data_IF_285271800403
#
_entry.id   IF_285271800403
#
_cell.length_a   1.000
_cell.length_b   1.000
_cell.length_c   1.000
_cell.angle_alpha   90.00
_cell.angle_beta   90.00
_cell.angle_gamma   90.00
#
_symmetry.space_group_name_H-M   'P 1'
#
loop_
_entity.id
_entity.type
_entity.pdbx_description
1 polymer ?
#
# COMPACT_ATOMS: atom_id res chain seq x y z
N UNK A 1 10.97 1.08 2.98
CA UNK A 1 9.60 1.14 2.68
C UNK A 1 8.55 0.53 3.79
N UNK A 2 7.68 1.12 3.89
CA UNK A 2 6.29 1.01 4.82
C UNK A 2 5.17 0.59 4.94
N UNK A 3 4.65 -0.61 5.50
CA UNK A 3 3.57 -1.23 5.33
C UNK A 3 2.32 -0.11 6.34
N UNK A 4 1.47 0.44 5.65
CA UNK A 4 1.02 1.59 6.34
C UNK A 4 -0.63 0.74 7.51
N UNK A 5 -0.35 -0.01 7.09
CA UNK A 5 -1.29 -1.05 7.44
C UNK A 5 -1.29 -1.68 8.95
N UNK A 6 0.40 -1.86 8.92
CA UNK A 6 0.64 -2.13 10.19
C UNK A 6 0.75 -3.71 10.42
N UNK A 7 -0.14 -4.36 9.32
CA UNK A 7 -0.48 -5.81 9.48
C UNK A 7 -0.36 -6.97 8.31
N UNK A 8 -0.12 -7.89 7.95
CA UNK A 8 -0.94 -8.54 6.39
C UNK A 8 -2.57 -8.83 6.55
N UNK A 9 -3.36 -8.29 5.59
CA UNK A 9 -4.01 -8.96 5.34
C UNK A 9 -4.52 -10.50 5.75
N UNK A 10 -6.02 -11.03 6.64
CA UNK A 10 -6.40 -11.83 6.40
C UNK A 10 -7.18 -12.09 5.53
N UNK A 11 -8.35 -11.48 4.83
CA UNK A 11 -9.06 -11.12 3.53
C UNK A 11 -8.94 -10.53 2.57
N UNK A 12 -7.57 -10.17 2.56
CA UNK A 12 -7.06 -9.48 0.93
C UNK A 12 -7.52 -7.88 1.01
N UNK A 13 -8.36 -7.40 1.92
CA UNK A 13 -9.07 -6.02 2.19
C UNK A 13 -7.68 -5.14 2.39
N UNK A 14 -7.37 -3.68 1.93
CA UNK A 14 -6.69 -2.82 2.87
C UNK A 14 -7.55 -2.25 3.93
N UNK A 15 -6.61 -2.50 5.55
CA UNK A 15 -7.17 -2.23 6.92
C UNK A 15 -6.81 -0.68 6.51
N UNK A 16 -7.00 0.65 7.67
CA UNK A 16 -7.24 1.58 8.28
C UNK A 16 -6.06 1.86 8.30
N UNK A 17 -5.16 3.02 7.28
CA UNK A 17 -3.71 3.66 6.98
C UNK A 17 -3.17 4.10 8.63
N UNK A 18 -2.07 3.55 9.02
CA UNK A 18 -1.40 4.45 10.61
C UNK A 18 -0.57 5.32 9.87
N UNK A 19 -0.74 6.59 10.60
CA UNK A 19 -0.41 8.03 9.84
C UNK A 19 1.07 8.56 10.22
N UNK A 20 1.78 7.76 10.93
CA UNK A 20 3.19 7.67 11.18
C UNK A 20 3.96 7.99 10.07
N UNK A 21 3.44 7.33 9.12
CA UNK A 21 4.48 7.37 7.99
C UNK A 21 4.49 8.86 6.74
N UNK A 22 3.28 9.33 6.89
CA UNK A 22 2.64 10.18 6.35
C UNK A 22 3.21 11.51 7.09
N UNK A 23 3.24 11.34 8.04
CA UNK A 23 3.85 12.52 9.04
C UNK A 23 5.29 12.64 8.87
N UNK A 24 6.55 11.36 8.59
CA UNK A 24 7.21 11.95 8.33
C UNK A 24 7.72 12.22 7.05
N UNK A 25 6.76 11.34 5.89
CA UNK A 25 6.98 12.19 4.88
C UNK A 25 6.65 13.56 4.34
N UNK A 26 5.40 14.47 5.27
CA UNK A 26 5.59 15.87 5.24
C UNK A 26 6.24 16.42 5.83
N UNK A 27 7.09 16.18 7.29
CA UNK A 27 8.28 15.97 7.82
C UNK A 27 9.44 16.10 7.18
N UNK A 28 9.89 15.40 6.36
CA UNK A 28 11.04 15.79 5.38
C UNK A 28 10.66 16.06 3.81
N UNK A 29 9.58 16.27 3.54
CA UNK A 29 9.24 16.86 2.10
C UNK A 29 9.65 15.96 1.32
N UNK A 30 9.51 15.09 1.58
CA UNK A 30 9.95 14.33 0.47
C UNK A 30 8.46 13.35 -0.10
N UNK A 31 8.18 13.14 -1.87
CA UNK A 31 7.14 12.61 -2.42
C UNK A 31 6.71 10.88 -1.28
N UNK A 32 5.70 10.55 -1.67
CA UNK A 32 5.53 9.53 -1.49
C UNK A 32 5.56 8.54 -2.27
N UNK A 33 5.87 7.41 -2.99
CA UNK A 33 5.82 6.16 -3.65
C UNK A 33 4.76 5.15 -3.58
N UNK A 34 3.46 5.26 -3.99
CA UNK A 34 3.01 4.05 -3.62
C UNK A 34 3.44 2.77 -4.58
N UNK A 35 2.57 1.48 -3.76
CA UNK A 35 3.11 0.49 -4.33
C UNK A 35 2.35 -0.53 -4.05
N UNK A 36 1.17 -1.16 -4.98
CA UNK A 36 0.41 -1.90 -5.19
C UNK A 36 0.76 -3.41 -5.29
N UNK A 37 0.13 -4.24 -4.66
CA UNK A 37 1.15 -5.69 -4.74
C UNK A 37 -0.43 -6.72 -5.05
N UNK A 38 -0.06 -7.50 -5.35
CA UNK A 38 -1.34 -8.96 -5.47
C UNK A 38 -0.33 -10.34 -5.84
N UNK A 39 -1.30 -11.27 -5.70
CA UNK A 39 -0.82 -13.08 -5.26
C UNK A 39 0.12 -13.40 -4.84
N UNK A 40 0.78 -12.30 -3.71
CA UNK A 40 1.59 -12.89 -2.68
C UNK A 40 1.04 -13.99 -1.69
N UNK A 41 -0.26 -13.55 -1.34
CA UNK A 41 -1.06 -14.04 -0.61
C UNK A 41 -0.40 -15.65 -0.75
N UNK A 42 -0.18 -16.16 -1.56
CA UNK A 42 -0.42 -17.77 -1.88
C UNK A 42 1.02 -18.40 -1.83
N UNK A 43 1.72 -17.78 -1.71
CA UNK A 43 2.96 -17.57 -1.36
C UNK A 43 3.13 -18.26 -0.01
N UNK A 44 2.67 -17.87 1.13
CA UNK A 44 2.61 -17.96 2.13
C UNK A 44 1.32 -17.13 3.10
N UNK A 45 0.36 -18.15 3.54
CA UNK A 45 -0.88 -16.89 4.32
C UNK A 45 -0.55 -16.96 5.39
N UNK A 46 -0.88 -15.76 6.10
CA UNK A 46 -0.91 -15.11 7.40
C UNK A 46 -0.45 -16.15 8.62
N UNK A 47 0.12 -16.37 9.15
CA UNK A 47 0.50 -17.61 10.67
C UNK A 47 0.33 -19.27 9.92
N UNK A 48 0.71 -19.05 8.38
CA UNK A 48 1.00 -21.18 7.91
C UNK A 48 2.88 -20.69 7.59
N UNK A 49 3.00 -22.13 7.98
CA UNK A 49 4.15 -22.54 7.42
C UNK A 49 4.34 -23.01 5.91
N UNK A 50 3.16 -23.65 5.89
CA UNK A 50 3.55 -23.81 4.33
C UNK A 50 3.44 -22.57 3.32
N UNK A 51 5.03 -22.68 1.97
CA UNK A 51 4.75 -22.21 1.37
C UNK A 51 4.06 -22.73 -0.08
N UNK A 52 3.60 -22.21 -0.35
CA UNK A 52 2.68 -21.92 -2.23
C UNK A 52 3.58 -21.64 -3.05
N UNK A 53 3.56 -22.10 -4.29
CA UNK A 53 3.44 -21.28 -5.43
C UNK A 53 2.56 -20.21 -5.53
N UNK A 54 3.60 -18.88 -5.79
CA UNK A 54 2.25 -18.05 -6.40
C UNK A 54 3.33 -17.53 -7.60
N UNK A 55 2.18 -16.62 -8.26
CA UNK A 55 2.62 -15.32 -9.42
C UNK A 55 2.01 -14.23 -8.50
N UNK A 56 3.35 -13.59 -8.39
CA UNK A 56 3.02 -12.27 -7.50
C UNK A 56 3.52 -11.12 -8.24
N UNK A 57 2.77 -9.81 -8.29
CA UNK A 57 2.58 -8.84 -9.07
C UNK A 57 3.08 -7.12 -8.10
N UNK A 58 3.73 -7.23 -8.68
CA UNK A 58 4.53 -5.40 -7.89
C UNK A 58 4.45 -4.08 -9.17
N UNK A 59 3.26 -3.24 -8.66
CA UNK A 59 2.96 -2.30 -9.91
C UNK A 59 3.31 -1.11 -8.72
N UNK A 60 4.69 -0.30 -9.74
CA UNK A 60 4.77 1.45 -8.84
C UNK A 60 3.87 2.01 -9.12
N UNK A 61 3.50 3.07 -8.49
CA UNK A 61 2.67 3.93 -9.05
C UNK A 61 2.97 4.97 -8.98
N UNK A 62 2.25 6.39 -9.73
CA UNK A 62 2.94 7.37 -10.03
C UNK A 62 3.10 8.27 -8.03
N UNK A 63 4.36 9.18 -7.91
CA UNK A 63 4.65 9.37 -7.03
C UNK A 63 3.76 10.59 -6.44
N UNK A 64 3.45 10.36 -5.24
CA UNK A 64 2.26 11.43 -4.47
C UNK A 64 3.04 13.09 -3.71
N UNK A 65 3.34 14.07 -4.21
CA UNK A 65 4.23 15.07 -3.90
C UNK A 65 3.79 15.27 -2.72
N UNK A 66 4.16 15.92 -1.86
CA UNK A 66 3.93 16.64 -0.22
C UNK A 66 4.86 18.08 -0.17
N UNK A 67 5.04 18.56 -1.43
CA UNK A 67 5.33 19.53 -1.63
C UNK A 67 4.66 20.41 -1.12
N UNK A 68 5.07 21.72 0.31
CA UNK A 68 3.67 22.66 0.51
C UNK A 68 3.07 22.11 1.59
N UNK A 69 2.77 20.52 1.61
CA UNK A 69 1.89 19.35 2.98
C UNK A 69 2.34 20.18 4.11
N UNK A 70 1.40 20.49 4.99
CA UNK A 70 1.27 20.47 6.41
C UNK A 70 0.90 19.80 7.42
N UNK A 71 1.35 19.38 9.15
CA UNK A 71 0.59 18.50 9.66
C UNK A 71 -1.11 18.41 9.43
N UNK A 72 -1.39 19.36 9.59
CA UNK A 72 -3.52 18.72 9.20
C UNK A 72 -3.72 18.52 7.55
N UNK A 73 -2.68 18.40 6.40
CA UNK A 73 -2.59 17.54 5.65
C UNK A 73 -2.32 15.92 5.81
N UNK A 74 -1.90 15.27 6.82
CA UNK A 74 -1.87 14.04 7.06
C UNK A 74 -2.40 13.24 6.55
N UNK A 75 -4.17 13.27 7.03
CA UNK A 75 -4.87 12.39 6.90
C UNK A 75 -5.34 12.78 5.35
N UNK A 76 -5.00 13.73 4.53
CA UNK A 76 -5.83 13.97 3.28
C UNK A 76 -4.41 12.80 1.99
N UNK A 77 -3.24 13.39 2.52
CA UNK A 77 -2.18 12.26 2.15
C UNK A 77 -2.55 11.07 2.32
N UNK A 78 -2.67 10.60 3.76
CA UNK A 78 -3.20 9.21 3.52
C UNK A 78 -3.78 8.58 2.84
N UNK A 79 -5.51 9.16 3.24
CA UNK A 79 -6.51 8.77 2.01
C UNK A 79 -5.97 8.59 0.38
N UNK A 80 -5.09 9.71 0.13
CA UNK A 80 -4.92 9.82 -1.51
C UNK A 80 -3.97 8.79 -1.88
N UNK A 81 -3.12 8.33 -0.60
CA UNK A 81 -2.47 7.03 -0.98
C UNK A 81 -2.98 6.32 -1.21
N UNK A 82 -3.92 5.76 0.06
CA UNK A 82 -4.61 4.36 0.28
C UNK A 82 -5.24 4.18 -1.36
N UNK A 83 -5.96 5.16 -1.78
CA UNK A 83 -6.71 5.10 -2.97
C UNK A 83 -6.06 4.88 -4.09
N UNK A 84 -5.03 5.16 -4.35
CA UNK A 84 -3.94 5.07 -5.29
C UNK A 84 -3.48 3.69 -5.16
N UNK A 85 -3.25 3.08 -3.76
CA UNK A 85 -3.14 1.69 -3.82
C UNK A 85 -4.27 0.87 -4.22
N UNK A 86 -5.83 1.13 -3.79
CA UNK A 86 -6.92 0.36 -3.69
C UNK A 86 -7.27 0.38 -5.54
N UNK A 87 -7.18 1.70 -6.46
CA UNK A 87 -7.19 2.02 -7.85
C UNK A 87 -6.35 0.39 -8.80
N UNK A 88 -5.04 0.69 -7.92
CA UNK A 88 -3.54 -0.07 -8.40
C UNK A 88 -3.55 -1.58 -8.55
N UNK A 89 -4.34 -1.93 -7.27
CA UNK A 89 -4.56 -3.35 -6.69
C UNK A 89 -5.54 -3.60 -7.82
N UNK A 90 -6.68 -3.12 -7.67
CA UNK A 90 -8.23 -3.03 -8.17
C UNK A 90 -7.74 -3.42 -10.12
N UNK A 91 -6.86 -2.62 -10.80
CA UNK A 91 -6.16 -3.11 -12.02
C UNK A 91 -5.38 -4.15 -11.89
N UNK A 92 -4.73 -4.64 -11.05
CA UNK A 92 -3.91 -5.84 -10.96
C UNK A 92 -4.75 -7.06 -11.21
N UNK A 93 -5.86 -7.12 -10.04
CA UNK A 93 -7.22 -7.86 -10.13
C UNK A 93 -7.61 -8.36 -11.30
N UNK A 94 -7.77 -7.21 -12.10
CA UNK A 94 -8.20 -7.02 -13.66
C UNK A 94 -7.61 -7.72 -14.31
N UNK A 95 -5.70 -7.72 -14.29
CA UNK A 95 -5.49 -8.33 -15.58
C UNK A 95 -4.60 -9.60 -14.85
N UNK A 96 -4.83 -9.65 -13.32
CA UNK A 96 -3.91 -11.71 -13.44
C UNK A 96 -5.45 -12.27 -13.07
N UNK A 97 -6.45 -12.01 -12.52
CA UNK A 97 -7.53 -12.82 -12.18
C UNK A 97 -7.65 -13.24 -10.17
N UNK A 98 -8.31 -13.59 -10.12
CA UNK A 98 -8.21 -14.01 -8.53
C UNK A 98 -8.07 -15.48 -8.29
#
# INVERSE_FOLDING_TARGET
>A
MIFPEGTRSKTGELRPFKTGAFRLAIEAQVPVLPLAVHGTRDALRKHDWRLGYAEAEVRVLDPISTEGLTMDDVAALSDRVRDAIIAGRDDLRREFGD
#
